data_IF_805059561319
#
_entry.id   IF_805059561319
#
_cell.length_a   1.000
_cell.length_b   1.000
_cell.length_c   1.000
_cell.angle_alpha   90.00
_cell.angle_beta   90.00
_cell.angle_gamma   90.00
#
_symmetry.space_group_name_H-M   'P 1'
#
loop_
_entity.id
_entity.type
_entity.pdbx_description
1 polymer ?
#
# COMPACT_ATOMS: atom_id res chain seq x y z
N UNK A 1 -14.48 5.91 12.43
CA UNK A 1 -13.08 5.10 12.23
C UNK A 1 -13.45 3.70 12.23
N UNK A 2 -14.17 3.31 12.48
CA UNK A 2 -13.86 1.60 12.27
C UNK A 2 -14.42 1.35 10.88
N UNK A 3 -15.47 2.34 10.02
CA UNK A 3 -15.79 2.17 8.42
C UNK A 3 -14.18 2.80 7.98
N UNK A 4 -13.56 4.19 7.76
CA UNK A 4 -12.51 4.26 7.81
C UNK A 4 -10.94 2.97 7.78
N UNK A 5 -11.15 2.67 8.44
CA UNK A 5 -9.85 1.10 8.92
C UNK A 5 -10.52 0.61 7.91
N UNK A 6 -11.66 -0.22 7.66
CA UNK A 6 -12.54 -1.36 6.87
C UNK A 6 -11.84 -0.72 5.36
N UNK A 7 -12.27 0.40 5.09
CA UNK A 7 -12.00 0.80 3.33
C UNK A 7 -10.99 0.96 3.51
N UNK A 8 -9.88 1.11 3.91
CA UNK A 8 -8.04 0.47 4.02
C UNK A 8 -7.46 -0.67 3.84
N UNK A 9 -8.26 -1.45 4.10
CA UNK A 9 -8.63 -2.88 4.40
C UNK A 9 -8.92 -3.40 2.99
N UNK A 10 -9.90 -3.15 2.69
CA UNK A 10 -10.60 -3.47 1.62
C UNK A 10 -9.42 -2.86 0.59
N UNK A 11 -9.33 -1.67 0.03
CA UNK A 11 -8.26 -1.18 -0.85
C UNK A 11 -6.99 -2.45 -0.57
N UNK A 12 -6.83 -2.54 0.25
CA UNK A 12 -5.26 -3.14 0.49
C UNK A 12 -5.58 -4.31 -0.04
N UNK A 13 -6.81 -5.53 0.08
CA UNK A 13 -6.87 -6.63 -0.28
C UNK A 13 -7.30 -6.73 -2.06
N UNK A 14 -7.66 -5.34 -2.79
CA UNK A 14 -7.79 -4.99 -3.94
C UNK A 14 -6.77 -5.18 -4.31
N UNK A 15 -5.58 -4.04 -3.95
CA UNK A 15 -4.32 -3.94 -4.55
C UNK A 15 -3.33 -5.52 -4.65
N UNK A 16 -4.01 -6.31 -3.55
CA UNK A 16 -3.09 -8.00 -3.75
C UNK A 16 -3.97 -8.60 -4.60
N UNK A 17 -5.27 -8.77 -4.99
CA UNK A 17 -5.77 -9.19 -5.84
C UNK A 17 -5.45 -8.76 -6.98
N UNK A 18 -5.45 -7.88 -7.59
CA UNK A 18 -4.83 -7.04 -8.52
C UNK A 18 -3.08 -7.55 -8.74
N UNK A 19 -2.52 -7.81 -7.61
CA UNK A 19 -0.99 -8.25 -8.05
C UNK A 19 -0.69 -9.90 -7.86
N UNK A 20 -1.69 -10.72 -7.66
CA UNK A 20 -1.90 -11.77 -8.29
C UNK A 20 -2.50 -12.09 -9.77
N UNK A 21 -3.04 -11.00 -10.45
CA UNK A 21 -2.97 -10.65 -12.08
C UNK A 21 -1.81 -10.69 -12.70
N UNK A 22 -0.59 -10.31 -11.91
CA UNK A 22 0.76 -10.38 -12.36
C UNK A 22 0.95 -9.10 -13.15
N UNK A 23 1.81 -8.93 -14.07
CA UNK A 23 2.20 -8.16 -14.67
C UNK A 23 1.40 -7.19 -14.94
N UNK A 24 -0.16 -7.44 -15.43
CA UNK A 24 -1.10 -6.43 -15.48
C UNK A 24 -1.77 -5.76 -14.61
N UNK A 25 -1.29 -6.50 -13.54
CA UNK A 25 -2.43 -5.96 -12.39
C UNK A 25 -1.51 -4.95 -11.60
N UNK A 26 0.40 -4.90 -12.09
CA UNK A 26 0.61 -4.13 -10.99
C UNK A 26 0.53 -2.54 -11.15
N UNK A 27 0.34 -1.72 -11.88
CA UNK A 27 0.05 -0.40 -12.27
C UNK A 27 -1.11 0.08 -11.81
N UNK A 28 -1.92 -1.07 -11.41
CA UNK A 28 -3.47 -0.79 -10.26
C UNK A 28 -3.03 -1.18 -8.84
N UNK A 29 -1.79 -2.17 -8.69
CA UNK A 29 -1.67 -2.13 -7.26
C UNK A 29 -1.15 -0.92 -6.81
N UNK A 30 -0.27 -0.55 -7.62
CA UNK A 30 0.60 0.76 -6.93
C UNK A 30 -0.27 1.73 -7.23
N UNK A 31 -1.29 1.78 -7.99
CA UNK A 31 -2.02 2.95 -7.56
C UNK A 31 -3.15 2.66 -6.44
N UNK A 32 -3.89 1.59 -6.35
CA UNK A 32 -4.17 1.57 -4.77
C UNK A 32 -3.08 1.42 -3.95
N UNK A 33 -1.73 1.24 -3.52
CA UNK A 33 -1.23 1.53 -2.78
C UNK A 33 -0.95 3.19 -2.51
N UNK A 34 -0.83 3.77 -3.33
CA UNK A 34 -0.45 5.15 -3.50
C UNK A 34 -1.53 5.65 -2.75
N UNK A 35 -2.60 5.36 -3.51
CA UNK A 35 -4.13 6.11 -2.89
C UNK A 35 -4.30 5.98 -1.29
N UNK A 36 -4.00 4.34 -1.00
CA UNK A 36 -4.26 3.80 0.16
C UNK A 36 -3.21 5.04 1.01
N UNK A 37 -2.25 4.89 0.76
CA UNK A 37 -0.88 5.66 1.64
C UNK A 37 -1.58 7.33 1.93
N UNK A 38 -1.77 7.99 0.63
CA UNK A 38 -2.42 9.42 0.60
C UNK A 38 -3.80 9.24 1.99
N UNK A 39 -4.98 8.50 1.77
CA UNK A 39 -5.64 8.73 2.61
C UNK A 39 -5.15 8.19 3.92
N UNK A 40 -4.78 7.25 4.16
CA UNK A 40 -3.75 7.25 5.60
C UNK A 40 -3.03 8.47 6.18
N UNK A 41 -1.87 9.11 5.51
CA UNK A 41 -1.62 9.80 5.70
C UNK A 41 -2.28 11.24 5.61
N UNK A 42 -3.26 11.64 4.93
CA UNK A 42 -4.40 12.68 5.61
C UNK A 42 -5.34 12.63 6.79
N UNK A 43 -5.63 11.33 6.90
CA UNK A 43 -6.71 10.81 8.34
C UNK A 43 -5.26 10.68 10.04
N UNK A 44 -4.01 10.53 9.19
CA UNK A 44 -3.07 9.81 10.86
C UNK A 44 -1.51 10.54 10.45
N UNK A 45 -1.97 12.09 10.31
CA UNK A 45 -0.57 11.99 10.14
C UNK A 45 0.70 12.67 10.95
N UNK A 46 0.68 12.39 11.83
CA UNK A 46 1.53 11.78 12.84
C UNK A 46 1.86 10.31 13.21
N UNK A 47 1.64 9.43 11.65
CA UNK A 47 2.56 7.95 11.95
C UNK A 47 3.30 8.16 11.59
N UNK A 48 4.51 7.59 11.77
CA UNK A 48 6.09 7.79 10.58
C UNK A 48 5.47 6.94 10.02
N UNK A 49 5.29 5.79 10.27
CA UNK A 49 5.58 4.69 9.23
C UNK A 49 4.67 4.75 8.07
N UNK A 50 4.11 5.22 7.72
CA UNK A 50 2.64 6.15 6.68
C UNK A 50 3.96 6.84 5.32
N UNK A 51 4.52 7.63 5.84
CA UNK A 51 5.51 8.02 5.49
C UNK A 51 6.60 7.22 4.75
N UNK A 52 6.95 6.13 5.59
CA UNK A 52 8.30 5.20 5.06
C UNK A 52 7.33 4.38 3.76
N UNK A 53 6.15 3.81 4.17
CA UNK A 53 5.38 3.12 3.60
C UNK A 53 5.28 4.18 1.83
N UNK A 54 4.78 5.00 2.09
CA UNK A 54 4.88 6.20 0.62
C UNK A 54 5.96 6.33 -0.31
N UNK A 55 7.14 6.46 0.46
CA UNK A 55 8.27 7.01 0.03
C UNK A 55 8.99 5.68 -0.78
N UNK A 56 8.37 3.98 -0.06
CA UNK A 56 8.70 3.26 -0.77
C UNK A 56 7.95 2.82 -1.83
N UNK A 57 6.27 3.04 -2.28
CA UNK A 57 5.38 3.36 -2.97
C UNK A 57 6.31 4.11 -4.46
N UNK A 58 6.86 4.84 -4.05
CA UNK A 58 7.28 6.17 -5.24
C UNK A 58 8.15 5.54 -5.41
N UNK A 59 9.07 5.56 -4.74
CA UNK A 59 10.50 4.55 -5.13
C UNK A 59 10.55 3.35 -5.92
N UNK A 60 8.96 2.32 -5.73
CA UNK A 60 9.22 1.54 -6.35
C UNK A 60 8.97 2.12 -7.80
N UNK A 61 7.94 3.02 -7.89
CA UNK A 61 7.40 3.61 -9.39
C UNK A 61 8.59 3.89 -10.02
N UNK A 62 9.48 4.98 -9.54
CA UNK A 62 10.63 5.51 -10.16
C UNK A 62 11.82 4.74 -10.69
N UNK A 63 11.72 3.26 -10.63
CA UNK A 63 12.84 2.54 -10.37
C UNK A 63 12.02 1.32 -11.65
N UNK A 64 10.75 0.91 -11.36
CA UNK A 64 10.30 0.19 -12.27
C UNK A 64 10.04 0.69 -13.78
N UNK A 65 10.56 -0.20 -14.82
CA UNK A 65 10.68 -0.29 -16.42
C UNK A 65 9.53 -0.68 -16.87
N UNK A 66 8.37 -1.36 -16.32
CA UNK A 66 7.59 -2.07 -16.75
C UNK A 66 7.53 -3.79 -17.16
N UNK A 67 8.58 -3.96 -16.56
CA UNK A 67 9.20 -5.64 -16.62
C UNK A 67 8.62 -6.21 -15.39
N UNK A 68 8.07 -7.35 -15.39
CA UNK A 68 8.19 -8.57 -14.48
C UNK A 68 9.24 -8.99 -13.97
N UNK A 69 9.58 -8.32 -12.90
CA UNK A 69 10.79 -8.75 -12.23
C UNK A 69 11.24 -8.88 -10.91
N UNK A 70 12.34 -9.09 -9.90
CA UNK A 70 12.61 -9.18 -8.69
C UNK A 70 11.59 -8.30 -7.64
N UNK A 71 11.56 -6.82 -8.60
CA UNK A 71 10.92 -5.73 -7.66
C UNK A 71 9.72 -5.83 -7.22
N UNK A 72 8.91 -6.93 -7.93
CA UNK A 72 7.80 -7.33 -7.11
C UNK A 72 7.63 -7.71 -6.44
N UNK A 73 8.46 -8.18 -5.55
CA UNK A 73 8.90 -8.70 -4.09
C UNK A 73 8.26 -7.14 -3.08
N UNK A 74 8.80 -5.67 -3.76
CA UNK A 74 8.32 -4.77 -3.29
C UNK A 74 6.73 -4.24 -2.85
N UNK A 75 6.16 -4.70 -3.64
CA UNK A 75 4.81 -3.94 -3.50
C UNK A 75 4.03 -5.25 -2.54
N UNK A 76 4.47 -6.50 -2.81
CA UNK A 76 4.00 -7.74 -2.16
C UNK A 76 4.42 -7.49 -0.30
N UNK A 77 5.54 -6.63 -0.33
CA UNK A 77 5.75 -6.65 1.25
C UNK A 77 4.75 -5.79 1.39
N UNK A 78 5.14 -4.01 0.76
CA UNK A 78 4.33 -3.13 1.03
C UNK A 78 3.04 -3.89 1.54
N UNK A 79 1.89 -4.29 0.40
CA UNK A 79 0.72 -4.82 0.99
C UNK A 79 0.81 -5.18 2.43
N UNK A 80 1.53 -6.10 2.62
CA UNK A 80 2.33 -6.73 4.43
C UNK A 80 2.14 -5.71 5.34
N UNK A 81 3.41 -4.71 4.93
CA UNK A 81 3.68 -3.64 5.65
C UNK A 81 2.39 -2.69 5.83
N UNK A 82 1.40 -2.04 4.99
CA UNK A 82 0.36 -1.24 5.42
C UNK A 82 -0.80 -1.70 5.87
N UNK A 83 -0.83 -3.41 6.11
CA UNK A 83 -1.61 -4.27 6.95
C UNK A 83 -1.44 -4.04 8.42
N UNK A 84 0.10 -3.95 8.82
CA UNK A 84 0.63 -3.90 9.73
C UNK A 84 0.45 -2.83 10.94
N UNK A 85 0.64 -1.35 9.78
CA UNK A 85 0.93 0.20 9.90
C UNK A 85 -0.79 0.18 10.28
N UNK A 86 -1.80 -0.60 9.62
CA UNK A 86 -3.48 -0.17 9.68
C UNK A 86 -3.72 -0.71 11.11
N UNK A 87 -3.41 -2.26 11.53
CA UNK A 87 -3.43 -2.95 12.91
C UNK A 87 -3.05 -2.03 13.79
N UNK A 88 -1.39 -1.45 13.68
CA UNK A 88 -0.84 -0.74 15.05
C UNK A 88 -1.56 0.39 15.05
N UNK A 89 -2.44 1.10 13.89
CA UNK A 89 -3.07 2.72 14.48
C UNK A 89 -4.46 2.10 15.23
N UNK A 90 -4.94 1.27 14.59
CA UNK A 90 -6.33 0.58 14.98
C UNK A 90 -5.99 0.19 16.96
N UNK A 91 -5.29 -0.34 17.11
CA UNK A 91 -4.81 -0.65 18.63
C UNK A 91 -4.17 0.57 19.47
N UNK A 92 -4.12 1.79 18.89
CA UNK A 92 -3.70 3.02 19.80
C UNK A 92 -4.68 4.24 19.60
N UNK A 93 -6.29 3.64 18.95
CA UNK A 93 -7.28 4.33 19.27
C UNK A 93 -8.36 3.43 19.56
#
# INVERSE_FOLDING_TARGET
MKTTFKIMEIINICALTFLLAGAYGIAITGALQVLAAFLFLILFPKNKFIYIYFSLVIFFFLIWDGEFTWLFLLPVALIFFLTFIIYNQKKKL
#
